data_IF_808191126050
#
_entry.id   IF_808191126050
#
_cell.length_a   1.000
_cell.length_b   1.000
_cell.length_c   1.000
_cell.angle_alpha   90.00
_cell.angle_beta   90.00
_cell.angle_gamma   90.00
#
_symmetry.space_group_name_H-M   'P 1'
#
loop_
_entity.id
_entity.type
_entity.pdbx_description
1 polymer ?
#
# COMPACT_ATOMS: atom_id res chain seq x y z
N UNK A 1 19.00 25.82 31.67
CA UNK A 1 19.50 25.40 30.26
C UNK A 1 18.58 25.36 29.76
N UNK A 2 18.30 26.40 28.34
CA UNK A 2 17.63 26.43 27.10
C UNK A 2 17.88 25.76 26.41
N UNK A 3 16.79 24.74 26.01
CA UNK A 3 16.85 23.13 25.47
C UNK A 3 16.79 23.91 23.96
N UNK A 4 17.69 24.02 23.26
CA UNK A 4 17.19 24.44 21.62
C UNK A 4 15.76 23.76 21.54
N UNK A 5 14.95 24.81 20.89
CA UNK A 5 13.62 24.39 20.40
C UNK A 5 13.96 23.30 19.05
N UNK A 6 13.11 22.07 19.53
CA UNK A 6 13.11 20.87 18.22
C UNK A 6 12.26 21.40 17.20
N UNK A 7 13.59 21.57 16.20
CA UNK A 7 12.51 21.94 14.89
C UNK A 7 11.51 20.77 14.63
N UNK A 8 10.84 20.75 14.14
CA UNK A 8 9.54 19.80 13.72
C UNK A 8 10.00 19.83 12.54
N UNK A 9 9.89 18.24 12.34
CA UNK A 9 10.26 18.11 10.37
C UNK A 9 8.73 18.74 9.89
N UNK A 10 9.24 19.69 8.63
CA UNK A 10 8.23 19.90 7.90
C UNK A 10 7.42 18.90 7.00
N UNK A 11 6.53 18.96 6.40
CA UNK A 11 5.73 18.14 5.51
C UNK A 11 7.03 17.78 4.27
N UNK A 12 7.30 18.72 3.83
CA UNK A 12 8.46 18.48 2.59
C UNK A 12 9.55 17.63 3.36
N UNK A 13 10.04 17.81 4.11
CA UNK A 13 11.33 16.77 4.78
C UNK A 13 10.40 15.06 4.92
N UNK A 14 9.90 14.75 5.15
CA UNK A 14 8.99 13.55 5.24
C UNK A 14 8.86 12.83 4.00
N UNK A 15 8.09 13.69 3.06
CA UNK A 15 7.37 13.61 1.79
C UNK A 15 8.19 14.03 0.65
N UNK A 16 9.16 14.64 0.28
CA UNK A 16 9.62 15.19 -0.36
C UNK A 16 9.21 16.27 -0.98
N UNK A 17 9.10 17.52 -1.76
CA UNK A 17 8.33 18.37 -3.04
C UNK A 17 7.63 17.16 -3.83
N UNK A 18 6.55 17.47 -3.76
CA UNK A 18 5.40 17.05 -4.78
C UNK A 18 5.53 18.11 -5.60
N UNK A 19 5.74 17.67 -7.08
CA UNK A 19 5.88 18.34 -8.38
C UNK A 19 4.73 17.93 -9.02
N UNK A 20 3.52 19.32 -8.90
CA UNK A 20 2.45 19.32 -9.34
C UNK A 20 2.23 18.77 -10.71
N UNK A 21 3.12 19.60 -11.91
CA UNK A 21 3.52 19.61 -13.01
C UNK A 21 4.10 17.94 -13.66
N UNK A 22 4.42 16.70 -12.88
CA UNK A 22 5.13 15.86 -13.56
C UNK A 22 3.34 15.00 -13.51
N UNK A 23 3.33 14.51 -14.86
CA UNK A 23 1.92 13.46 -15.14
C UNK A 23 2.69 12.40 -14.88
N UNK A 24 1.15 11.84 -14.32
CA UNK A 24 0.77 10.51 -13.83
C UNK A 24 0.37 9.92 -14.92
N UNK A 25 0.84 8.47 -15.35
CA UNK A 25 0.71 7.55 -16.16
C UNK A 25 0.68 6.21 -15.97
N UNK A 26 0.73 6.36 -14.84
CA UNK A 26 0.48 4.86 -13.51
C UNK A 26 -1.28 4.60 -13.86
N UNK A 27 -1.37 3.36 -12.22
CA UNK A 27 -2.61 2.84 -12.29
C UNK A 27 -2.46 3.01 -10.46
N UNK A 28 -3.37 3.57 -10.39
CA UNK A 28 -4.11 3.88 -8.77
C UNK A 28 -5.25 3.00 -8.74
N UNK A 29 -5.60 2.51 -7.43
CA UNK A 29 -7.12 1.57 -6.93
C UNK A 29 -7.25 2.38 -5.30
N UNK A 30 -8.19 1.95 -4.80
CA UNK A 30 -8.75 1.97 -3.69
C UNK A 30 -8.89 0.51 -3.07
N UNK A 31 -8.31 0.20 -1.86
CA UNK A 31 -8.58 -1.24 -1.43
C UNK A 31 -9.55 -1.72 -1.72
N UNK A 32 -11.06 -0.86 -1.35
CA UNK A 32 -12.34 -1.31 -1.73
C UNK A 32 -12.63 -1.52 -3.38
N UNK A 33 -12.08 -1.24 -4.45
CA UNK A 33 -12.05 -1.35 -5.27
C UNK A 33 -11.72 -2.77 -6.15
N UNK A 34 -11.66 -3.85 -4.90
CA UNK A 34 -11.25 -5.09 -5.63
C UNK A 34 -12.57 -5.68 -6.26
N UNK A 35 -12.62 -6.39 -7.63
CA UNK A 35 -13.63 -7.08 -8.10
C UNK A 35 -13.71 -8.47 -7.27
N UNK A 36 -12.91 -9.36 -6.84
CA UNK A 36 -13.47 -10.66 -5.97
C UNK A 36 -12.24 -10.63 -5.15
N UNK A 37 -12.66 -11.87 -4.07
CA UNK A 37 -11.83 -12.07 -3.19
C UNK A 37 -12.11 -13.78 -3.10
N UNK A 38 -10.75 -14.39 -2.50
CA UNK A 38 -10.95 -15.43 -2.48
C UNK A 38 -10.07 -15.99 -0.78
N UNK A 39 -10.42 -17.05 -0.49
CA UNK A 39 -11.64 -18.47 -1.15
C UNK A 39 -12.64 -18.42 -0.88
N UNK A 40 -12.98 -16.95 0.30
CA UNK A 40 -14.20 -16.80 0.50
C UNK A 40 -14.57 -15.38 -0.08
N UNK A 41 -16.12 -15.05 0.17
CA UNK A 41 -16.22 -13.67 -0.17
C UNK A 41 -15.49 -12.67 1.48
N UNK A 42 -15.24 -11.31 1.23
CA UNK A 42 -14.19 -10.90 1.91
C UNK A 42 -14.95 -11.18 4.01
N UNK A 43 -16.37 -10.83 3.51
CA UNK A 43 -17.41 -10.32 4.81
C UNK A 43 -17.77 -11.51 5.24
N UNK A 44 -17.66 -12.95 4.64
CA UNK A 44 -18.20 -14.53 5.10
C UNK A 44 -16.88 -15.17 5.73
N UNK A 45 -15.30 -14.06 5.65
CA UNK A 45 -14.57 -14.32 6.12
C UNK A 45 -13.48 -13.36 7.57
N UNK A 46 -14.47 -12.69 7.69
CA UNK A 46 -14.65 -11.66 8.82
C UNK A 46 -14.12 -10.59 8.38
N UNK A 47 -14.03 -10.19 7.43
CA UNK A 47 -13.40 -9.24 6.70
C UNK A 47 -14.35 -7.62 6.11
N UNK A 48 -13.53 -6.80 5.49
CA UNK A 48 -14.52 -6.07 5.27
C UNK A 48 -13.76 -4.05 4.91
N UNK A 49 -14.50 -3.26 4.29
CA UNK A 49 -14.44 -2.11 4.48
C UNK A 49 -14.44 -1.43 5.36
N UNK A 50 -14.03 -0.65 6.06
CA UNK A 50 -13.66 0.05 6.90
C UNK A 50 -13.80 1.75 7.07
N UNK A 51 -14.84 2.32 7.12
CA UNK A 51 -15.63 3.75 6.70
C UNK A 51 -14.60 4.86 7.27
N UNK A 52 -14.27 5.52 6.75
CA UNK A 52 -13.40 6.63 7.29
C UNK A 52 -12.17 6.64 8.05
N UNK A 53 -11.69 5.34 7.73
CA UNK A 53 -10.20 5.08 7.80
C UNK A 53 -9.46 5.31 5.89
N UNK A 54 -7.80 5.35 6.52
CA UNK A 54 -7.18 5.74 5.70
C UNK A 54 -7.09 7.02 4.56
N UNK A 55 -6.64 6.76 3.71
CA UNK A 55 -6.15 8.20 2.82
C UNK A 55 -7.87 7.85 1.87
N UNK A 56 -7.47 6.63 1.40
CA UNK A 56 -8.87 6.49 0.71
C UNK A 56 -10.62 6.55 1.13
N UNK A 57 -10.48 6.72 2.49
CA UNK A 57 -11.99 7.08 3.65
C UNK A 57 -12.37 5.53 3.71
N UNK A 58 -11.94 4.71 3.49
CA UNK A 58 -12.56 3.19 3.12
C UNK A 58 -11.56 1.95 3.14
N UNK A 59 -10.42 1.89 3.92
CA UNK A 59 -9.59 0.84 4.29
C UNK A 59 -10.47 -0.81 4.04
N UNK A 60 -9.76 -1.25 3.51
CA UNK A 60 -10.17 -3.01 3.95
C UNK A 60 -9.39 -3.78 4.56
N UNK A 61 -9.90 -4.48 5.52
CA UNK A 61 -9.68 -5.13 6.55
C UNK A 61 -9.63 -6.79 5.63
N UNK A 62 -8.56 -7.67 5.64
CA UNK A 62 -8.12 -8.31 5.06
C UNK A 62 -7.61 -9.74 5.70
N UNK A 63 -8.35 -10.49 6.45
CA UNK A 63 -8.01 -11.83 7.41
C UNK A 63 -7.18 -12.50 6.70
N UNK A 64 -6.38 -13.33 7.49
CA UNK A 64 -5.46 -14.07 7.48
C UNK A 64 -5.92 -15.36 6.46
N UNK A 65 -5.01 -15.41 5.04
CA UNK A 65 -5.43 -16.49 4.21
C UNK A 65 -6.21 -15.87 2.98
N UNK A 66 -7.25 -14.73 3.25
CA UNK A 66 -7.81 -14.01 2.01
C UNK A 66 -6.90 -13.32 0.99
N UNK A 67 -7.74 -13.39 -0.04
CA UNK A 67 -6.98 -12.78 -1.22
C UNK A 67 -7.77 -11.71 -2.06
N UNK A 68 -7.17 -10.34 -2.13
CA UNK A 68 -8.28 -9.84 -2.88
C UNK A 68 -7.57 -9.88 -4.32
N UNK A 69 -8.40 -9.79 -5.35
CA UNK A 69 -8.30 -9.69 -6.94
C UNK A 69 -8.81 -8.35 -7.45
N UNK A 70 -8.16 -7.60 -8.23
CA UNK A 70 -7.87 -6.49 -8.77
C UNK A 70 -7.59 -6.91 -10.24
N UNK A 71 -8.59 -5.93 -11.20
CA UNK A 71 -8.26 -6.42 -12.77
C UNK A 71 -7.98 -5.01 -13.05
N UNK A 72 -6.99 -4.84 -13.99
CA UNK A 72 -6.70 -3.37 -14.74
C UNK A 72 -6.42 -3.26 -15.85
N UNK A 73 -5.76 -2.32 -16.85
CA UNK A 73 -5.68 -2.27 -18.26
C UNK A 73 -4.50 -1.24 -18.61
N UNK A 74 -3.16 -1.67 -18.92
CA UNK A 74 -2.73 -0.41 -19.42
C UNK A 74 -2.14 -0.46 -20.54
N UNK A 75 -1.60 0.69 -20.89
CA UNK A 75 -1.46 1.05 -21.94
C UNK A 75 0.22 1.32 -21.87
N UNK A 76 0.61 1.72 -21.20
CA UNK A 76 2.32 1.91 -21.04
C UNK A 76 2.94 -0.40 -20.39
N UNK A 77 3.71 -0.09 -21.26
CA UNK A 77 5.29 -1.42 -20.72
C UNK A 77 5.79 -0.60 -20.10
N UNK A 78 6.50 -1.54 -19.33
CA UNK A 78 8.06 -1.09 -19.06
C UNK A 78 8.15 -2.04 -17.52
N UNK A 79 9.49 -1.23 -16.65
CA UNK A 79 9.77 -1.18 -15.47
C UNK A 79 8.82 -0.39 -14.65
N UNK A 80 8.24 -0.75 -13.51
CA UNK A 80 7.83 -0.34 -12.60
C UNK A 80 7.66 -0.24 -11.41
N UNK A 81 6.98 0.58 -10.45
CA UNK A 81 6.78 0.15 -9.04
C UNK A 81 5.68 -0.02 -8.25
N UNK A 82 5.50 -1.28 -8.12
CA UNK A 82 4.15 -1.37 -7.25
C UNK A 82 4.24 -1.09 -5.84
N UNK A 83 3.39 0.29 -5.55
CA UNK A 83 3.35 0.61 -4.18
C UNK A 83 1.84 0.22 -3.22
N UNK A 84 2.41 -0.65 -2.48
CA UNK A 84 1.38 -1.23 -1.52
C UNK A 84 1.07 -0.31 0.01
N UNK A 85 0.15 0.41 0.12
CA UNK A 85 -0.19 1.18 0.74
C UNK A 85 -1.04 0.65 1.80
N UNK A 86 -1.02 0.26 3.56
CA UNK A 86 -1.47 -0.38 4.52
C UNK A 86 -1.40 0.90 6.14
N UNK A 87 -2.33 0.03 6.08
CA UNK A 87 -3.20 0.94 7.54
C UNK A 87 -2.01 0.70 8.87
N UNK A 88 -0.81 1.56 9.45
CA UNK A 88 -0.02 0.80 10.28
C UNK A 88 -0.48 0.21 11.52
N UNK A 89 -0.31 -0.94 11.41
CA UNK A 89 -0.68 -1.97 12.39
C UNK A 89 -0.24 -2.70 13.50
N UNK A 90 0.04 -3.15 14.29
CA UNK A 90 0.90 -4.01 15.05
C UNK A 90 0.23 -5.71 15.36
N UNK A 91 1.76 -6.40 14.96
CA UNK A 91 1.03 -8.01 15.17
C UNK A 91 0.88 -8.14 16.29
N UNK A 92 0.18 -9.55 16.76
CA UNK A 92 0.03 -9.82 17.73
C UNK A 92 1.20 -10.32 18.66
N UNK A 93 1.33 -10.49 19.55
CA UNK A 93 2.72 -10.44 20.54
C UNK A 93 4.00 -11.34 19.98
N UNK A 94 3.96 -12.40 19.41
CA UNK A 94 4.78 -13.18 18.80
C UNK A 94 4.26 -13.48 17.49
N UNK A 95 3.30 -12.52 16.96
CA UNK A 95 3.25 -12.86 15.16
C UNK A 95 3.96 -12.05 14.55
N UNK A 96 3.88 -12.21 13.20
CA UNK A 96 4.39 -11.97 11.71
C UNK A 96 3.34 -10.61 12.12
N UNK A 97 3.39 -10.17 10.45
CA UNK A 97 2.83 -8.92 9.68
C UNK A 97 3.25 -9.04 8.43
N UNK A 98 2.84 -10.00 8.08
CA UNK A 98 2.96 -10.30 6.37
C UNK A 98 1.78 -10.33 5.62
N UNK A 99 1.83 -9.82 4.27
CA UNK A 99 1.26 -9.91 3.19
C UNK A 99 2.09 -10.16 1.51
N UNK A 100 1.18 -10.88 0.33
CA UNK A 100 2.18 -11.52 -0.17
C UNK A 100 1.17 -10.94 -1.71
N UNK A 101 1.96 -9.84 -2.72
CA UNK A 101 1.45 -9.13 -3.40
C UNK A 101 1.89 -10.39 -4.79
N UNK A 102 1.55 -11.01 -5.84
CA UNK A 102 1.21 -11.39 -7.28
C UNK A 102 0.45 -10.32 -8.29
N UNK A 103 1.71 -9.98 -9.38
CA UNK A 103 1.12 -9.47 -10.25
C UNK A 103 1.18 -10.79 -11.72
N UNK A 104 -0.03 -10.47 -12.09
CA UNK A 104 -0.36 -11.66 -13.48
C UNK A 104 0.35 -13.23 -13.19
N UNK A 105 1.17 -13.50 -13.58
CA UNK A 105 2.10 -14.74 -13.04
C UNK A 105 3.49 -14.77 -13.30
N UNK A 106 3.67 -13.68 -12.54
CA UNK A 106 4.83 -13.34 -11.85
C UNK A 106 5.31 -14.09 -10.88
N UNK A 107 6.17 -13.83 -9.89
CA UNK A 107 6.71 -14.51 -8.43
C UNK A 107 6.16 -13.98 -7.86
N UNK A 108 5.47 -14.49 -6.81
CA UNK A 108 4.40 -13.99 -5.78
C UNK A 108 5.77 -13.33 -4.98
N UNK A 109 5.52 -12.25 -3.91
CA UNK A 109 6.97 -11.36 -3.10
C UNK A 109 5.65 -11.16 -2.12
N UNK A 110 6.52 -11.62 -0.52
CA UNK A 110 6.03 -11.59 0.56
C UNK A 110 6.58 -10.51 0.86
N UNK A 111 6.04 -9.26 1.63
CA UNK A 111 6.36 -8.37 2.49
C UNK A 111 5.89 -8.14 3.59
N UNK A 112 7.28 -8.16 4.36
CA UNK A 112 6.62 -7.83 6.15
C UNK A 112 6.50 -6.07 6.22
N UNK A 113 5.55 -5.80 6.87
CA UNK A 113 5.22 -4.49 7.74
C UNK A 113 5.46 -4.08 9.02
N UNK A 114 6.02 -5.61 10.01
CA UNK A 114 7.33 -5.62 11.20
C UNK A 114 7.63 -4.19 11.46
N UNK A 115 8.06 -3.60 12.03
CA UNK A 115 8.61 -2.40 12.35
C UNK A 115 9.12 -2.61 13.53
N UNK A 116 10.30 -2.39 14.01
CA UNK A 116 11.15 -1.93 15.41
C UNK A 116 9.84 -0.85 15.76
N UNK A 117 9.25 -0.78 16.98
CA UNK A 117 8.93 0.32 17.63
C UNK A 117 9.82 1.34 17.39
N UNK A 118 8.81 3.13 17.15
CA UNK A 118 9.97 3.88 17.20
C UNK A 118 11.52 4.03 15.87
N UNK A 119 10.97 2.79 15.10
CA UNK A 119 12.01 3.48 13.95
C UNK A 119 11.55 4.69 13.10
N UNK A 120 12.68 4.87 12.54
CA UNK A 120 11.77 5.83 11.24
C UNK A 120 11.26 5.24 10.77
N UNK A 121 10.91 4.09 10.37
CA UNK A 121 10.09 4.16 9.05
C UNK A 121 8.60 4.02 10.03
N UNK A 122 8.53 3.68 11.28
CA UNK A 122 7.46 3.60 11.87
C UNK A 122 6.92 4.77 12.05
N UNK A 123 7.95 5.92 12.68
CA UNK A 123 7.42 7.41 12.83
C UNK A 123 6.51 7.80 11.43
N UNK A 124 7.68 8.04 10.07
CA UNK A 124 6.96 8.32 8.96
C UNK A 124 5.86 7.59 8.77
N UNK A 125 5.14 6.27 8.73
CA UNK A 125 4.45 5.71 8.50
C UNK A 125 3.13 6.36 9.31
N UNK A 126 3.32 5.88 10.55
CA UNK A 126 2.06 6.34 11.26
C UNK A 126 1.89 8.07 10.83
N UNK A 127 3.02 9.34 11.38
CA UNK A 127 2.65 10.34 10.55
C UNK A 127 1.97 10.61 9.63
N UNK A 128 2.40 9.74 8.23
CA UNK A 128 1.18 9.46 7.02
C UNK A 128 0.31 9.32 7.19
N UNK A 129 -0.02 8.12 8.53
CA UNK A 129 -1.34 7.37 8.50
C UNK A 129 -1.29 6.70 7.30
N UNK A 130 -0.05 5.94 6.18
CA UNK A 130 0.00 4.62 5.81
C UNK A 130 1.66 4.61 5.75
N UNK A 131 1.71 2.96 6.17
CA UNK A 131 2.85 2.25 5.90
C UNK A 131 3.23 1.99 4.04
N UNK A 132 3.77 2.58 3.77
CA UNK A 132 4.33 2.26 2.23
C UNK A 132 4.68 1.71 1.79
N UNK A 133 4.97 0.51 1.07
CA UNK A 133 5.84 -0.64 1.20
C UNK A 133 6.07 -0.53 -0.50
N UNK A 134 7.17 -0.59 -1.53
CA UNK A 134 7.68 -0.62 -2.68
C UNK A 134 8.09 -1.86 -3.47
N UNK A 135 7.32 -2.47 -4.66
CA UNK A 135 7.74 -4.06 -5.20
C UNK A 135 8.19 -3.24 -6.70
N UNK A 136 9.47 -3.86 -6.97
CA UNK A 136 9.56 -4.05 -8.16
C UNK A 136 8.72 -4.79 -8.88
N UNK A 137 8.23 -4.10 -10.45
CA UNK A 137 7.30 -4.98 -10.88
C UNK A 137 7.52 -5.21 -12.41
N UNK A 138 6.91 -5.57 -13.42
CA UNK A 138 7.01 -6.13 -14.64
C UNK A 138 6.07 -5.69 -15.46
N UNK A 139 5.45 -4.61 -16.03
CA UNK A 139 4.24 -4.58 -16.49
C UNK A 139 3.76 -4.41 -18.58
N UNK A 140 3.47 -4.99 -19.19
CA UNK A 140 3.55 -5.17 -20.67
C UNK A 140 1.78 -4.37 -20.45
N UNK A 141 1.75 -3.96 -22.08
CA UNK A 141 0.28 -3.70 -22.57
C UNK A 141 -0.47 -4.63 -22.47
N UNK A 142 -1.59 -3.67 -22.30
CA UNK A 142 -3.27 -5.02 -21.68
C UNK A 142 -3.52 -5.24 -20.69
N UNK A 143 -4.24 -6.51 -20.27
CA UNK A 143 -4.66 -6.77 -19.30
C UNK A 143 -3.91 -7.27 -18.15
N UNK A 144 -4.27 -6.84 -16.74
CA UNK A 144 -3.41 -7.39 -15.81
C UNK A 144 -4.28 -7.86 -14.93
N UNK A 145 -4.06 -8.43 -13.97
CA UNK A 145 -4.52 -9.01 -12.46
C UNK A 145 -3.48 -8.91 -11.34
N UNK A 146 -3.88 -8.19 -10.50
CA UNK A 146 -3.03 -8.04 -9.20
C UNK A 146 -4.12 -8.65 -8.29
N UNK A 147 -2.97 -9.35 -7.28
CA UNK A 147 -3.24 -9.99 -6.01
C UNK A 147 -3.05 -9.79 -4.76
N UNK A 148 -3.45 -9.61 -4.17
CA UNK A 148 -2.91 -9.16 -2.36
C UNK A 148 -3.76 -9.83 -1.49
N UNK A 149 -2.98 -10.55 -0.71
CA UNK A 149 -3.34 -11.68 0.00
C UNK A 149 -2.64 -11.32 1.61
N UNK A 150 -3.29 -11.34 2.57
CA UNK A 150 -2.77 -11.64 4.00
C UNK A 150 -2.28 -12.89 4.29
N UNK A 151 -1.24 -13.25 5.25
CA UNK A 151 -0.43 -13.99 5.59
C UNK A 151 -0.64 -13.82 6.76
N UNK A 152 -1.18 -12.79 7.34
CA UNK A 152 -1.11 -13.04 9.05
C UNK A 152 -2.25 -11.74 8.99
N UNK A 153 -2.43 -11.72 10.47
CA UNK A 153 -3.54 -11.25 10.88
C UNK A 153 -3.39 -9.75 10.92
N UNK A 154 -4.36 -8.47 11.04
CA UNK A 154 -3.97 -7.12 10.98
C UNK A 154 -3.55 -6.51 9.89
N UNK A 155 -3.76 -6.95 8.86
CA UNK A 155 -3.50 -6.92 7.61
C UNK A 155 -4.64 -5.79 6.93
N UNK A 156 -4.84 -4.42 6.29
CA UNK A 156 -5.85 -3.75 6.34
C UNK A 156 -5.33 -2.84 5.05
N UNK A 157 -5.87 -2.88 3.83
CA UNK A 157 -4.95 -2.39 2.86
C UNK A 157 -5.94 -0.85 2.56
N UNK A 158 -5.14 0.48 2.30
CA UNK A 158 -6.05 1.24 2.15
C UNK A 158 -6.13 1.49 0.60
N UNK A 159 -4.72 1.74 -0.05
CA UNK A 159 -4.38 1.96 -1.69
C UNK A 159 -3.22 1.03 -2.41
N UNK A 160 -3.48 0.91 -3.42
CA UNK A 160 -2.55 0.85 -4.24
C UNK A 160 -2.00 1.63 -5.56
N UNK A 161 -0.60 1.45 -5.80
CA UNK A 161 -0.71 2.02 -7.02
C UNK A 161 0.70 1.16 -8.08
N UNK A 162 0.81 1.20 -9.33
CA UNK A 162 1.89 1.50 -10.19
C UNK A 162 2.29 2.49 -10.95
N UNK A 163 3.03 2.87 -10.78
CA UNK A 163 4.18 3.99 -11.21
C UNK A 163 4.91 3.30 -12.18
N UNK A 164 5.04 3.99 -13.01
CA UNK A 164 6.27 3.60 -14.33
C UNK A 164 7.47 4.48 -13.89
N UNK A 165 7.74 5.74 -12.94
CA UNK A 165 8.28 6.73 -12.75
C UNK A 165 9.12 6.21 -11.37
N UNK A 166 10.45 6.03 -11.34
CA UNK A 166 10.79 5.75 -10.44
C UNK A 166 11.17 6.22 -9.58
N UNK A 167 11.01 6.23 -8.44
CA UNK A 167 11.57 7.54 -7.02
C UNK A 167 10.65 8.94 -7.35
N UNK A 168 9.73 8.38 -7.75
CA UNK A 168 8.60 9.99 -7.16
C UNK A 168 8.03 10.05 -5.70
N UNK A 169 8.13 11.16 -5.79
CA UNK A 169 8.15 11.59 -4.33
C UNK A 169 6.42 12.29 -4.09
N UNK A 170 5.80 12.12 -3.26
CA UNK A 170 4.19 11.97 -3.33
C UNK A 170 4.00 11.81 -1.39
N UNK A 171 2.40 12.76 -0.92
CA UNK A 171 2.20 12.20 0.37
C UNK A 171 1.22 11.76 -0.13
N UNK A 172 0.50 11.88 -0.44
CA UNK A 172 -0.88 10.85 -1.30
C UNK A 172 -0.61 10.38 -2.31
N UNK A 173 -1.39 9.00 -2.22
CA UNK A 173 -1.40 8.38 -3.87
C UNK A 173 -2.19 9.44 -4.58
N UNK A 174 -1.81 9.32 -5.71
CA UNK A 174 -2.14 10.61 -7.24
C UNK A 174 -3.50 9.79 -7.72
N UNK A 175 -4.57 10.30 -7.82
CA UNK A 175 -5.81 9.65 -8.07
C UNK A 175 -6.43 10.25 -9.46
N UNK A 176 -6.54 8.95 -10.17
CA UNK A 176 -6.86 9.45 -11.22
C UNK A 176 -8.67 9.45 -11.82
#
# INVERSE_FOLDING_TARGET
MDAAPRQLPVFEDVCGKLSDDEPFDGITRNACDYQSSYPLPLEGAGGGSIQMLGHSMNAVSIPKGVELVYHFTTQKEGDAILYTAMIPTQPNDKGDLRYQVTLDNQQPVVISLKEKYRSEFWKVSVLRGQALKQTPVKVSKGQHTLKIKALDDHIILDQWMIDFKKERKFYVIPVK
#
